data_IF_518983520726
#
_entry.id   IF_518983520726
#
_cell.length_a   1.000
_cell.length_b   1.000
_cell.length_c   1.000
_cell.angle_alpha   90.00
_cell.angle_beta   90.00
_cell.angle_gamma   90.00
#
_symmetry.space_group_name_H-M   'P 1'
#
loop_
_entity.id
_entity.type
_entity.pdbx_description
1 polymer ?
#
# COMPACT_ATOMS: atom_id res chain seq x y z
N UNK A 1 -13.84 -16.97 -43.23
CA UNK A 1 -12.90 -15.61 -43.11
C UNK A 1 -14.16 -15.90 -41.43
N UNK A 2 -13.92 -16.42 -40.31
CA UNK A 2 -14.55 -16.46 -38.85
C UNK A 2 -13.89 -15.63 -38.12
N UNK A 3 -15.04 -14.29 -37.50
CA UNK A 3 -14.50 -13.40 -37.03
C UNK A 3 -14.89 -13.98 -35.30
N UNK A 4 -13.55 -14.30 -34.53
CA UNK A 4 -13.64 -14.78 -33.03
C UNK A 4 -13.70 -13.18 -32.14
N UNK A 5 -15.07 -12.93 -32.25
CA UNK A 5 -15.20 -11.61 -31.33
C UNK A 5 -15.29 -12.61 -29.88
N UNK A 6 -14.48 -12.53 -28.73
CA UNK A 6 -14.78 -13.04 -27.54
C UNK A 6 -14.86 -12.06 -26.63
N UNK A 7 -15.84 -12.36 -26.24
CA UNK A 7 -16.92 -11.78 -25.22
C UNK A 7 -16.34 -11.48 -24.00
N UNK A 8 -16.37 -9.69 -23.29
CA UNK A 8 -15.69 -9.15 -22.20
C UNK A 8 -16.72 -9.54 -21.22
N UNK A 9 -17.02 -10.77 -20.74
CA UNK A 9 -18.31 -11.07 -19.67
C UNK A 9 -17.11 -12.32 -18.71
N UNK A 10 -16.87 -11.57 -17.20
CA UNK A 10 -16.58 -12.51 -16.19
C UNK A 10 -14.88 -13.30 -16.51
N UNK A 11 -13.95 -12.38 -16.52
CA UNK A 11 -12.77 -12.87 -16.27
C UNK A 11 -12.59 -13.07 -15.24
N UNK A 12 -12.44 -13.51 -13.95
CA UNK A 12 -12.42 -13.79 -12.43
C UNK A 12 -10.25 -12.73 -12.60
N UNK A 13 -10.43 -11.30 -12.42
CA UNK A 13 -9.35 -11.03 -12.60
C UNK A 13 -8.11 -11.31 -11.44
N UNK A 14 -7.27 -11.42 -12.17
CA UNK A 14 -6.41 -11.82 -11.23
C UNK A 14 -5.46 -10.64 -10.53
N UNK A 15 -5.50 -10.17 -9.45
CA UNK A 15 -4.67 -8.92 -8.73
C UNK A 15 -3.71 -9.23 -8.34
N UNK A 16 -2.61 -8.82 -8.37
CA UNK A 16 -1.47 -8.76 -7.80
C UNK A 16 -1.10 -7.88 -6.25
N UNK A 17 -1.28 -8.80 -5.40
CA UNK A 17 -1.34 -8.53 -4.46
C UNK A 17 0.46 -7.88 -4.25
N UNK A 18 0.64 -6.29 -3.80
CA UNK A 18 1.70 -5.72 -3.77
C UNK A 18 1.66 -5.36 -2.19
N UNK A 19 2.71 -6.46 -1.14
CA UNK A 19 3.59 -6.19 0.00
C UNK A 19 4.35 -5.61 0.40
N UNK A 20 4.68 -4.42 1.13
CA UNK A 20 5.95 -4.11 1.40
C UNK A 20 6.22 -4.03 2.62
N UNK A 21 7.22 -4.40 3.28
CA UNK A 21 7.48 -4.97 4.57
C UNK A 21 9.04 -4.32 4.83
N UNK A 22 9.37 -3.64 5.99
CA UNK A 22 10.21 -2.59 6.22
C UNK A 22 11.22 -3.05 7.49
N UNK A 23 12.30 -3.59 7.47
CA UNK A 23 13.28 -3.82 8.51
C UNK A 23 13.92 -2.53 9.31
N UNK A 24 14.26 -2.18 10.05
CA UNK A 24 15.23 -1.09 10.62
C UNK A 24 16.42 -1.87 9.67
N UNK A 25 16.95 -0.25 9.04
CA UNK A 25 17.93 0.01 8.00
C UNK A 25 18.39 -0.79 6.82
N UNK A 26 17.85 -1.66 6.04
CA UNK A 26 18.67 -2.35 5.16
C UNK A 26 17.68 -3.23 4.06
N UNK A 27 16.51 -3.67 4.00
CA UNK A 27 15.84 -4.76 3.45
C UNK A 27 13.98 -4.41 3.36
N UNK A 28 13.74 -4.22 2.02
CA UNK A 28 12.25 -4.40 1.66
C UNK A 28 12.20 -5.87 0.91
N UNK A 29 11.43 -5.88 1.59
CA UNK A 29 10.73 -7.48 0.58
C UNK A 29 9.23 -6.77 -0.01
N UNK A 30 9.12 -7.61 -1.12
CA UNK A 30 7.99 -7.42 -2.35
C UNK A 30 7.54 -8.78 -2.52
N UNK A 31 6.19 -9.12 -1.80
CA UNK A 31 5.75 -10.35 -2.16
C UNK A 31 4.61 -9.95 -2.71
N UNK A 32 4.38 -10.96 -4.06
CA UNK A 32 3.86 -11.13 -4.94
C UNK A 32 2.87 -12.38 -4.98
N UNK A 33 1.56 -12.37 -4.97
CA UNK A 33 1.28 -13.42 -5.16
C UNK A 33 0.12 -13.35 -6.04
N UNK A 34 -0.17 -13.71 -7.23
CA UNK A 34 -0.34 -13.91 -8.46
C UNK A 34 -1.99 -15.03 -8.26
N UNK A 35 -2.30 -15.88 -7.11
CA UNK A 35 -2.68 -16.98 -7.32
C UNK A 35 -3.92 -16.55 -6.19
N UNK A 36 -3.80 -15.72 -5.24
CA UNK A 36 -4.59 -14.86 -4.47
C UNK A 36 -6.47 -15.27 -5.03
N UNK A 37 -7.16 -16.02 -4.28
CA UNK A 37 -8.35 -16.07 -4.39
C UNK A 37 -9.33 -15.10 -3.68
N UNK A 38 -10.34 -14.07 -3.64
CA UNK A 38 -10.72 -12.91 -3.25
C UNK A 38 -11.54 -13.66 -1.70
N UNK A 39 -11.78 -14.75 -1.44
CA UNK A 39 -11.87 -15.42 0.11
C UNK A 39 -10.67 -15.36 1.47
N UNK A 40 -9.49 -15.43 0.43
CA UNK A 40 -8.21 -15.64 1.46
C UNK A 40 -7.57 -13.93 1.51
N UNK A 41 -8.08 -13.12 0.34
CA UNK A 41 -7.59 -11.61 0.08
C UNK A 41 -7.48 -11.15 1.53
N UNK A 42 -8.31 -11.25 2.64
CA UNK A 42 -8.00 -10.48 4.01
C UNK A 42 -7.48 -10.91 4.92
N UNK A 43 -7.01 -12.40 4.77
CA UNK A 43 -6.16 -12.49 6.25
C UNK A 43 -4.82 -12.83 5.03
N UNK A 44 -4.42 -12.54 4.20
CA UNK A 44 -3.38 -12.54 3.54
C UNK A 44 -2.07 -11.79 3.81
N UNK A 45 -2.52 -10.69 4.73
CA UNK A 45 -1.47 -10.04 5.67
C UNK A 45 -1.17 -10.36 6.80
N UNK A 46 -2.00 -11.36 7.14
CA UNK A 46 -1.43 -12.27 8.75
C UNK A 46 -0.43 -12.84 8.15
N UNK A 47 -0.94 -14.16 6.99
CA UNK A 47 -0.62 -14.75 6.25
C UNK A 47 1.00 -14.78 6.53
N UNK A 48 1.21 -13.68 5.33
CA UNK A 48 2.66 -12.83 5.14
C UNK A 48 3.29 -12.28 6.52
N UNK A 49 2.92 -11.88 7.47
CA UNK A 49 3.39 -11.96 8.35
C UNK A 49 4.18 -13.03 9.40
N UNK A 50 3.28 -14.19 9.35
CA UNK A 50 4.00 -15.57 9.94
C UNK A 50 4.94 -16.05 8.97
N UNK A 51 4.50 -16.00 7.33
CA UNK A 51 5.76 -16.20 6.91
C UNK A 51 7.43 -15.46 7.24
N UNK A 52 6.86 -14.10 7.61
CA UNK A 52 8.00 -12.99 7.98
C UNK A 52 8.78 -13.00 8.61
N UNK A 53 8.10 -14.24 10.17
CA UNK A 53 8.53 -14.48 11.16
C UNK A 53 9.16 -15.56 10.76
N UNK A 54 8.42 -16.58 10.47
CA UNK A 54 9.49 -17.81 10.06
C UNK A 54 10.68 -17.51 9.27
N UNK A 55 10.97 -16.53 8.50
CA UNK A 55 11.60 -16.94 8.01
C UNK A 55 13.02 -15.82 8.90
N UNK A 56 12.42 -14.68 9.52
CA UNK A 56 13.54 -13.49 9.66
C UNK A 56 13.47 -13.91 11.69
N UNK A 57 12.97 -14.55 12.29
CA UNK A 57 12.80 -14.66 13.34
C UNK A 57 12.42 -13.99 14.67
N UNK A 58 11.71 -12.71 13.50
CA UNK A 58 10.73 -11.64 14.80
C UNK A 58 9.68 -10.90 13.44
N UNK A 59 8.40 -10.18 14.22
CA UNK A 59 7.40 -9.20 13.07
C UNK A 59 8.26 -8.21 12.56
N UNK A 60 7.74 -7.77 11.45
CA UNK A 60 7.90 -6.67 10.32
C UNK A 60 7.47 -5.40 11.27
N UNK A 61 8.92 -4.56 11.25
CA UNK A 61 8.61 -3.25 12.22
C UNK A 61 7.20 -2.69 11.24
N UNK A 62 6.87 -2.61 10.29
CA UNK A 62 5.99 -1.52 9.59
C UNK A 62 5.69 -2.35 8.36
N UNK A 63 4.59 -2.02 7.82
CA UNK A 63 3.65 -2.58 6.61
C UNK A 63 3.25 -1.46 5.69
N UNK A 64 3.44 -1.54 4.37
CA UNK A 64 2.93 -0.50 3.95
C UNK A 64 2.14 -1.53 2.45
N UNK A 65 1.27 -1.14 2.08
CA UNK A 65 0.26 -1.73 1.36
C UNK A 65 -1.27 -1.29 0.21
N UNK A 66 -1.09 -1.99 -0.65
CA UNK A 66 -2.09 -0.55 -1.69
C UNK A 66 -3.84 -0.04 -0.81
N UNK A 67 -4.63 -1.05 -0.61
CA UNK A 67 -5.75 -1.19 -0.79
C UNK A 67 -6.51 -2.69 0.02
N UNK A 68 -7.75 -2.46 0.58
CA UNK A 68 -8.89 -3.10 0.76
C UNK A 68 -8.56 -4.96 1.35
N UNK A 69 -7.45 -5.50 1.48
CA UNK A 69 -7.39 -6.71 1.77
C UNK A 69 -7.29 -7.06 2.68
N UNK A 70 -7.86 -6.22 3.74
CA UNK A 70 -7.67 -6.42 5.38
C UNK A 70 -8.70 -5.57 5.62
N UNK A 71 -9.47 -6.56 7.16
CA UNK A 71 -10.22 -6.30 7.74
C UNK A 71 -9.97 -5.19 8.95
N UNK A 72 -10.80 -4.29 9.60
CA UNK A 72 -10.51 -3.40 10.76
C UNK A 72 -10.36 -4.39 12.03
N UNK A 73 -10.79 -6.09 11.51
CA UNK A 73 -10.28 -6.51 13.18
C UNK A 73 -8.80 -6.86 12.77
N UNK A 74 -8.47 -7.43 11.60
CA UNK A 74 -7.07 -7.93 10.76
C UNK A 74 -5.78 -6.22 11.25
N UNK A 75 -6.27 -5.57 11.02
CA UNK A 75 -5.35 -4.27 11.48
C UNK A 75 -5.33 -4.17 12.81
N UNK A 76 -6.37 -4.67 13.90
CA UNK A 76 -7.03 -4.11 15.42
C UNK A 76 -5.08 -5.68 15.49
N UNK A 77 -5.16 -6.80 14.90
CA UNK A 77 -3.78 -7.92 15.26
C UNK A 77 -3.32 -7.35 15.12
N UNK A 78 -2.67 -6.82 13.95
CA UNK A 78 -1.50 -6.08 13.87
C UNK A 78 -0.94 -5.18 14.64
N UNK A 79 -1.76 -4.20 14.94
CA UNK A 79 -1.84 -2.88 16.50
C UNK A 79 -1.44 -3.61 17.47
N UNK A 80 -1.91 -5.04 18.09
CA UNK A 80 -1.98 -6.03 19.40
C UNK A 80 -0.57 -6.46 19.10
N UNK A 81 -0.20 -6.91 18.01
CA UNK A 81 1.33 -7.33 17.69
C UNK A 81 2.50 -6.58 17.58
N UNK A 82 1.45 -5.53 17.75
CA UNK A 82 3.00 -4.31 18.14
C UNK A 82 3.71 -3.95 16.47
N UNK A 83 2.88 -3.76 15.25
CA UNK A 83 3.20 -3.68 13.70
C UNK A 83 2.65 -2.58 13.36
N UNK A 84 3.58 -1.80 12.41
CA UNK A 84 3.00 -0.31 12.42
C UNK A 84 2.71 -0.74 10.90
N UNK A 85 1.57 0.28 10.18
CA UNK A 85 0.65 -0.47 8.96
C UNK A 85 0.78 1.17 8.45
N UNK A 86 0.79 1.32 7.22
CA UNK A 86 0.27 2.61 6.19
C UNK A 86 -0.72 1.89 5.27
N UNK A 87 -1.61 1.93 4.56
CA UNK A 87 -2.49 1.52 3.73
C UNK A 87 -3.84 2.32 3.32
N UNK A 88 -3.97 2.16 2.22
CA UNK A 88 -5.56 2.97 2.02
C UNK A 88 -6.73 3.02 2.91
N UNK A 89 -7.35 3.57 3.16
CA UNK A 89 -8.27 3.63 3.51
C UNK A 89 -9.57 3.52 1.81
N UNK A 90 -10.96 3.08 2.25
CA UNK A 90 -11.86 2.68 1.01
C UNK A 90 -12.54 4.53 1.22
N UNK A 91 -12.72 4.77 0.13
CA UNK A 91 -13.53 5.81 0.14
C UNK A 91 -15.17 5.71 -0.38
N UNK A 92 -15.41 5.60 1.13
CA UNK A 92 -17.20 5.48 1.61
C UNK A 92 -17.32 7.16 0.98
N UNK A 93 -18.39 7.06 0.08
CA UNK A 93 -19.12 8.45 -0.13
C UNK A 93 -19.35 8.79 0.71
N UNK A 94 -20.25 8.58 1.87
CA UNK A 94 -20.38 9.62 3.58
C UNK A 94 -18.89 10.21 3.82
N UNK A 95 -17.46 9.28 4.14
CA UNK A 95 -16.67 9.93 3.90
C UNK A 95 -15.93 11.23 2.94
N UNK A 96 -15.80 10.49 2.10
CA UNK A 96 -15.39 11.73 0.82
C UNK A 96 -16.38 12.71 0.80
N UNK A 97 -17.55 12.74 0.99
CA UNK A 97 -18.42 14.23 1.16
C UNK A 97 -17.87 14.87 2.32
N UNK A 98 -18.03 14.40 3.35
CA UNK A 98 -17.78 14.93 4.65
C UNK A 98 -16.22 15.56 4.71
N UNK A 99 -15.42 15.15 4.12
CA UNK A 99 -13.96 15.23 3.64
C UNK A 99 -13.46 16.69 2.96
N UNK A 100 -14.62 16.76 1.68
CA UNK A 100 -14.59 17.50 0.09
C UNK A 100 -15.77 18.69 0.86
N UNK A 101 -16.58 18.48 1.97
CA UNK A 101 -17.29 19.59 2.58
C UNK A 101 -16.30 20.40 3.75
N UNK A 102 -15.14 20.05 4.03
CA UNK A 102 -13.94 20.70 4.84
C UNK A 102 -13.27 21.92 4.45
N UNK A 103 -13.47 22.88 5.30
CA UNK A 103 -12.69 24.46 4.84
C UNK A 103 -11.45 24.30 4.03
N UNK A 104 -11.49 25.19 3.24
CA UNK A 104 -9.57 25.48 2.68
C UNK A 104 -8.40 25.28 3.98
N UNK A 105 -9.16 26.32 5.29
CA UNK A 105 -8.31 26.53 6.66
C UNK A 105 -8.24 24.92 6.69
N UNK A 106 -8.51 23.72 6.92
CA UNK A 106 -8.16 22.98 7.65
C UNK A 106 -7.42 22.21 6.40
N UNK A 107 -7.45 22.20 5.33
CA UNK A 107 -5.95 21.75 4.36
C UNK A 107 -4.65 22.43 4.38
N UNK A 108 -3.52 21.72 5.16
CA UNK A 108 -2.44 21.82 5.83
C UNK A 108 -1.45 21.63 3.91
N UNK A 109 -0.61 22.87 3.91
CA UNK A 109 0.40 22.01 2.97
C UNK A 109 1.60 21.34 3.40
N UNK A 110 1.84 20.36 2.63
CA UNK A 110 3.27 19.78 3.54
C UNK A 110 3.57 19.65 1.89
N UNK A 111 5.31 19.17 2.23
CA UNK A 111 6.15 19.01 1.36
C UNK A 111 6.96 17.85 1.04
N UNK A 112 6.25 16.85 0.19
CA UNK A 112 7.06 15.67 -0.24
C UNK A 112 8.07 15.93 -0.62
N UNK A 113 9.64 14.90 -0.91
CA UNK A 113 10.82 14.59 -1.14
C UNK A 113 10.97 13.75 -2.38
N UNK A 114 10.38 12.63 -2.44
CA UNK A 114 10.47 11.76 -3.06
C UNK A 114 9.23 11.19 -4.43
N UNK A 115 8.55 12.23 -4.96
CA UNK A 115 7.62 12.28 -5.79
C UNK A 115 8.25 13.61 -7.25
N UNK A 116 8.04 13.51 -8.40
CA UNK A 116 7.69 14.36 -9.14
C UNK A 116 7.34 15.17 -8.86
N UNK A 117 8.18 16.69 -9.39
CA UNK A 117 7.84 18.19 -9.01
C UNK A 117 6.64 18.66 -8.84
N UNK A 118 5.70 18.01 -9.76
CA UNK A 118 4.49 18.48 -10.11
C UNK A 118 3.17 17.58 -8.95
N UNK A 119 3.82 16.71 -8.00
CA UNK A 119 2.67 16.59 -7.29
C UNK A 119 3.92 16.83 -5.90
N UNK A 120 4.73 17.40 -5.50
CA UNK A 120 5.49 17.57 -4.28
C UNK A 120 4.52 18.33 -3.06
N UNK A 121 3.80 19.11 -3.49
CA UNK A 121 3.22 19.78 -2.56
C UNK A 121 1.63 19.88 -2.20
N UNK A 122 1.37 18.14 -1.77
CA UNK A 122 0.06 18.56 -1.92
C UNK A 122 -0.47 18.86 -0.40
N UNK A 123 -1.85 18.51 0.06
CA UNK A 123 -2.21 19.33 0.99
C UNK A 123 -3.03 18.22 1.62
N UNK A 124 -3.16 18.14 2.98
CA UNK A 124 -3.58 17.19 3.88
C UNK A 124 -4.60 17.76 4.65
N UNK A 125 -5.66 16.87 5.32
CA UNK A 125 -5.99 16.54 6.54
C UNK A 125 -5.62 15.57 7.20
N UNK A 126 -5.68 15.17 8.21
CA UNK A 126 -4.61 14.58 9.36
C UNK A 126 -5.39 14.35 10.62
N UNK A 127 -5.86 13.52 11.01
CA UNK A 127 -7.57 13.34 12.14
C UNK A 127 -7.08 12.19 12.14
N UNK A 128 -7.20 11.93 14.03
CA UNK A 128 -7.56 10.59 14.55
C UNK A 128 -9.02 10.12 14.12
N UNK A 129 -9.10 9.09 13.76
CA UNK A 129 -10.87 8.06 13.40
C UNK A 129 -10.97 6.71 14.15
N UNK A 130 -11.69 6.55 14.72
CA UNK A 130 -12.46 5.63 14.96
C UNK A 130 -12.87 4.69 14.59
N UNK A 131 -13.11 3.25 14.69
CA UNK A 131 -13.34 2.57 13.11
C UNK A 131 -14.26 1.04 14.13
N UNK A 132 -15.17 0.68 13.56
CA UNK A 132 -15.78 -0.67 14.23
C UNK A 132 -14.68 -1.96 14.14
N UNK A 133 -14.50 -2.63 15.10
CA UNK A 133 -13.33 -3.90 15.28
C UNK A 133 -12.09 -3.60 15.27
N UNK A 134 -11.56 -2.08 15.53
CA UNK A 134 -10.36 -1.56 16.20
C UNK A 134 -10.44 -1.02 17.55
N UNK A 135 -9.77 -1.68 18.61
CA UNK A 135 -9.96 -1.12 20.00
C UNK A 135 -9.33 0.29 20.44
N UNK A 136 -8.63 0.80 19.43
CA UNK A 136 -7.57 2.05 19.24
C UNK A 136 -8.18 3.08 18.47
N UNK A 137 -7.88 4.22 18.62
CA UNK A 137 -7.95 5.09 18.04
C UNK A 137 -7.00 4.99 16.40
N UNK A 138 -7.52 5.28 15.11
CA UNK A 138 -6.64 4.97 14.02
C UNK A 138 -6.24 6.22 13.72
N UNK A 139 -4.91 6.93 12.58
CA UNK A 139 -4.98 8.13 12.03
C UNK A 139 -4.79 7.89 10.30
N UNK A 140 -6.27 9.04 10.64
CA UNK A 140 -6.51 9.20 8.89
C UNK A 140 -5.82 10.23 8.10
N UNK A 141 -5.07 10.29 6.94
CA UNK A 141 -4.67 11.27 6.67
C UNK A 141 -5.07 11.27 5.03
N UNK A 142 -6.22 12.81 4.66
CA UNK A 142 -6.71 12.46 3.48
C UNK A 142 -5.57 13.35 2.92
N UNK A 143 -5.17 13.22 1.23
CA UNK A 143 -4.54 13.96 0.34
C UNK A 143 -5.12 14.18 -0.63
N UNK A 144 -5.06 15.82 -0.85
CA UNK A 144 -5.20 16.12 -2.16
C UNK A 144 -3.96 16.82 -3.00
N UNK A 145 -4.31 16.28 -4.30
CA UNK A 145 -2.60 17.20 -5.06
C UNK A 145 -1.57 15.94 -5.23
N UNK A 146 -2.59 14.88 -5.72
CA UNK A 146 -1.50 13.75 -6.15
C UNK A 146 -1.93 12.76 -7.36
N UNK A 147 -2.77 13.74 -8.09
CA UNK A 147 -3.20 13.75 -9.42
C UNK A 147 -4.17 12.76 -9.42
N UNK A 148 -4.91 12.57 -8.77
CA UNK A 148 -6.39 12.44 -8.20
C UNK A 148 -7.67 13.42 -8.05
N UNK A 149 -8.55 13.15 -8.88
CA UNK A 149 -9.83 14.52 -8.61
C UNK A 149 -10.30 13.90 -6.78
N UNK A 150 -10.84 13.09 -6.53
CA UNK A 150 -10.99 12.44 -5.16
C UNK A 150 -9.72 13.00 -3.90
N UNK A 151 -9.62 12.68 -3.02
CA UNK A 151 -8.69 12.53 -2.15
C UNK A 151 -8.16 11.36 -1.82
N UNK A 152 -7.14 10.95 -1.83
CA UNK A 152 -6.30 9.88 -1.55
C UNK A 152 -6.38 9.71 0.00
N UNK A 153 -7.28 8.77 0.56
CA UNK A 153 -7.03 8.32 2.12
C UNK A 153 -6.26 7.56 2.41
N UNK A 154 -5.37 7.87 3.45
CA UNK A 154 -4.72 7.04 4.27
C UNK A 154 -4.89 6.28 5.66
N UNK A 155 -4.35 5.25 5.77
CA UNK A 155 -4.76 4.83 7.46
C UNK A 155 -3.71 4.35 8.20
N UNK A 156 -3.15 4.89 9.23
CA UNK A 156 -2.08 3.92 9.65
C UNK A 156 -2.59 3.94 11.48
N UNK A 157 -1.81 3.23 11.92
CA UNK A 157 -1.12 3.46 13.52
C UNK A 157 -0.24 4.18 14.09
N UNK A 158 0.55 4.82 13.01
CA UNK A 158 1.56 5.70 13.49
C UNK A 158 1.00 7.58 13.86
N UNK A 159 1.02 7.63 15.52
CA UNK A 159 0.43 8.54 15.59
C UNK A 159 0.94 9.48 15.63
N UNK A 160 2.37 9.83 15.79
CA UNK A 160 3.51 10.51 16.02
C UNK A 160 4.15 11.16 14.94
N UNK A 161 4.05 10.21 14.59
CA UNK A 161 5.42 10.31 12.64
C UNK A 161 4.89 11.72 12.05
N UNK A 162 5.24 12.38 11.33
CA UNK A 162 4.69 13.79 10.15
C UNK A 162 4.06 13.04 9.26
N UNK A 163 2.85 13.70 8.90
CA UNK A 163 1.88 13.34 7.71
C UNK A 163 3.00 13.46 6.65
N UNK A 164 4.11 14.66 6.52
CA UNK A 164 5.06 14.39 5.40
C UNK A 164 5.73 13.13 5.10
N UNK A 165 6.05 12.62 5.91
CA UNK A 165 7.11 11.17 6.06
C UNK A 165 5.90 10.25 5.73
N UNK A 166 4.62 10.02 6.45
CA UNK A 166 3.98 8.93 5.91
C UNK A 166 3.54 8.87 4.31
N UNK A 167 2.93 10.36 4.13
CA UNK A 167 2.44 10.83 2.54
C UNK A 167 3.76 9.93 1.61
N UNK A 168 5.22 10.72 1.90
CA UNK A 168 6.39 10.61 0.66
C UNK A 168 6.37 8.88 1.02
N UNK A 169 6.29 8.16 2.59
CA UNK A 169 6.46 6.75 2.13
C UNK A 169 5.41 6.23 1.11
N UNK A 170 4.27 6.50 1.40
CA UNK A 170 3.37 6.05 0.52
C UNK A 170 3.32 6.19 -1.02
N UNK A 171 3.71 7.55 -1.12
CA UNK A 171 4.15 7.66 -2.81
C UNK A 171 5.72 6.87 -2.98
N UNK A 172 6.38 6.67 -2.68
CA UNK A 172 7.13 5.81 -2.93
C UNK A 172 6.65 4.37 -3.73
N UNK A 173 5.84 4.14 -2.91
CA UNK A 173 5.15 2.64 -3.65
C UNK A 173 4.73 2.44 -4.95
N UNK A 174 4.35 3.93 -5.30
CA UNK A 174 3.61 3.95 -6.61
C UNK A 174 4.74 4.07 -7.55
N UNK A 175 6.11 4.30 -7.48
CA UNK A 175 7.58 4.05 -8.00
C UNK A 175 7.96 2.23 -7.75
N UNK A 176 7.43 1.98 -6.78
CA UNK A 176 7.54 0.56 -6.98
C UNK A 176 6.88 -0.27 -7.39
N UNK A 177 5.37 0.17 -7.65
CA UNK A 177 4.48 -0.69 -8.43
C UNK A 177 4.69 0.06 -10.33
N UNK A 178 5.23 0.86 -10.38
CA UNK A 178 5.37 0.96 -11.92
C UNK A 178 6.74 0.51 -11.77
N UNK A 179 7.95 -0.01 -10.74
CA UNK A 179 8.94 -0.95 -11.08
C UNK A 179 8.29 -2.29 -11.36
N UNK A 180 7.64 -3.01 -10.50
CA UNK A 180 6.52 -4.23 -10.94
C UNK A 180 6.29 -4.27 -12.17
N UNK A 181 5.40 -3.52 -12.46
CA UNK A 181 4.43 -3.23 -13.45
C UNK A 181 5.29 -2.79 -14.73
N UNK A 182 6.80 -2.11 -14.81
CA UNK A 182 7.76 -2.41 -15.69
C UNK A 182 8.40 -3.69 -15.44
N UNK A 183 8.43 -4.50 -14.81
CA UNK A 183 9.21 -5.38 -14.55
C UNK A 183 7.63 -6.54 -15.45
N UNK A 184 6.71 -6.35 -14.91
CA UNK A 184 5.87 -7.68 -15.31
C UNK A 184 5.58 -7.29 -17.22
N UNK A 185 5.95 -6.07 -17.33
CA UNK A 185 5.70 -5.72 -18.85
C UNK A 185 6.89 -6.08 -19.50
N UNK A 186 7.94 -5.67 -18.67
CA UNK A 186 9.53 -6.13 -18.97
C UNK A 186 9.30 -8.17 -19.53
N UNK A 187 8.66 -8.34 -18.53
CA UNK A 187 9.05 -9.72 -18.29
C UNK A 187 7.32 -10.85 -19.07
N UNK A 188 6.42 -9.66 -20.14
CA UNK A 188 5.67 -10.42 -20.67
C UNK A 188 6.39 -10.68 -22.38
N UNK A 189 7.10 -11.14 -22.36
CA UNK A 189 7.89 -11.78 -23.56
C UNK A 189 7.71 -13.65 -22.85
N UNK A 190 7.00 -14.55 -22.86
CA UNK A 190 6.70 -15.81 -22.46
C UNK A 190 7.52 -16.40 -21.56
N UNK A 191 7.56 -16.63 -20.42
CA UNK A 191 8.49 -17.71 -19.23
C UNK A 191 7.70 -17.69 -17.92
N UNK A 192 7.27 -19.12 -17.49
CA UNK A 192 7.19 -19.52 -16.62
C UNK A 192 8.18 -19.66 -14.93
N UNK A 193 7.32 -19.71 -14.16
CA UNK A 193 8.31 -19.70 -13.02
C UNK A 193 9.32 -19.89 -12.31
N UNK A 194 9.82 -18.67 -11.82
CA UNK A 194 10.69 -19.25 -10.54
C UNK A 194 10.64 -17.98 -9.75
N UNK A 195 10.88 -18.35 -8.50
CA UNK A 195 11.30 -17.43 -7.38
C UNK A 195 13.29 -17.27 -7.51
N UNK A 196 13.35 -15.63 -7.50
CA UNK A 196 15.10 -15.81 -7.57
C UNK A 196 15.06 -15.25 -6.41
N UNK A 197 15.99 -16.01 -5.72
CA UNK A 197 16.99 -14.89 -5.02
C UNK A 197 17.55 -13.56 -5.27
N UNK A 198 17.53 -12.21 -4.97
CA UNK A 198 18.07 -11.18 -5.79
C UNK A 198 19.66 -11.31 -4.67
N UNK A 199 20.62 -12.13 -5.00
CA UNK A 199 22.13 -11.78 -4.82
C UNK A 199 22.70 -11.46 -5.75
N UNK A 200 22.57 -9.93 -5.08
CA UNK A 200 23.78 -8.55 -5.31
C UNK A 200 24.84 -9.00 -5.48
N UNK A 201 26.01 -9.58 -6.33
CA UNK A 201 27.41 -9.41 -6.76
C UNK A 201 27.31 -8.48 -7.86
N UNK A 202 28.25 -7.32 -7.43
CA UNK A 202 28.22 -6.16 -8.31
C UNK A 202 29.74 -5.97 -8.43
N UNK A 203 30.66 -5.84 -9.09
CA UNK A 203 32.36 -5.44 -8.60
C UNK A 203 32.26 -4.64 -8.36
N UNK A 204 33.92 -3.65 -7.78
CA UNK A 204 33.84 -2.10 -7.92
C UNK A 204 34.26 -1.78 -8.76
N UNK A 205 33.91 -0.43 -9.37
CA UNK A 205 34.38 0.18 -10.48
C UNK A 205 34.43 1.57 -9.50
N UNK A 206 35.99 1.87 -9.47
CA UNK A 206 36.52 3.30 -8.78
C UNK A 206 35.50 4.44 -8.75
#
# INVERSE_FOLDING_TARGET
MQKHFVSKRSRRQRGILAMVAREASQRMLIYGDATMTKARQNDAVLEFIDVWEQRTGRPPKELVFDSRFTTYANLNELNQRKIYFLTLRRRHPAIVEKIQQRPASDWKKIQLHNIGRKYATPHVIDEPVTVRNYSADLRQIAVKGLGHEKPTLLMTNRMEEKPAELVDRYARRMLIENSIEDAINFFHMDALSSTVPLRRKFPPIF
#
